data_IF_713721312613
#
_entry.id   IF_713721312613
#
_cell.length_a   1.000
_cell.length_b   1.000
_cell.length_c   1.000
_cell.angle_alpha   90.00
_cell.angle_beta   90.00
_cell.angle_gamma   90.00
#
_symmetry.space_group_name_H-M   'P 1'
#
loop_
_entity.id
_entity.type
_entity.pdbx_description
1 polymer ?
#
# COMPACT_ATOMS: atom_id res chain seq x y z
N UNK A 1 -41.94 51.42 57.67
CA UNK A 1 -40.81 52.31 57.79
C UNK A 1 -40.65 52.61 56.35
N UNK A 2 -41.61 53.77 55.57
CA UNK A 2 -41.31 54.97 55.86
C UNK A 2 -39.86 54.78 54.60
N UNK A 3 -40.49 55.86 53.83
CA UNK A 3 -39.17 56.49 52.53
C UNK A 3 -38.67 57.41 52.93
N UNK A 4 -38.42 58.65 51.78
CA UNK A 4 -38.61 58.56 50.70
C UNK A 4 -37.42 58.95 49.27
N UNK A 5 -38.33 59.07 47.98
CA UNK A 5 -37.40 60.09 46.90
C UNK A 5 -36.77 61.10 47.63
N UNK A 6 -35.60 61.77 46.48
CA UNK A 6 -36.29 62.71 45.49
C UNK A 6 -34.96 63.23 44.85
N UNK A 7 -35.12 63.29 43.17
CA UNK A 7 -35.34 64.51 43.10
C UNK A 7 -33.99 65.21 41.93
N UNK A 8 -33.67 64.94 41.09
CA UNK A 8 -32.53 65.68 39.62
C UNK A 8 -32.62 67.28 40.03
N UNK A 9 -31.44 68.23 39.49
CA UNK A 9 -31.24 68.39 38.24
C UNK A 9 -30.07 68.44 37.57
N UNK A 10 -30.04 68.44 36.30
CA UNK A 10 -29.27 68.99 35.25
C UNK A 10 -28.21 70.32 35.16
N UNK A 11 -27.33 70.38 34.49
CA UNK A 11 -26.34 71.09 33.70
C UNK A 11 -24.68 71.46 34.97
N UNK A 12 -24.10 71.96 34.45
CA UNK A 12 -23.37 71.75 33.29
C UNK A 12 -21.53 71.91 33.04
N UNK A 13 -21.24 71.25 31.77
CA UNK A 13 -19.77 71.85 31.71
C UNK A 13 -18.43 71.57 32.17
N UNK A 14 -17.59 70.80 32.06
CA UNK A 14 -16.09 70.88 32.51
C UNK A 14 -15.40 70.04 31.63
N UNK A 15 -15.08 70.32 30.77
CA UNK A 15 -13.69 69.76 29.85
C UNK A 15 -12.32 69.34 30.93
N UNK A 16 -12.15 68.28 31.07
CA UNK A 16 -10.98 67.96 31.05
C UNK A 16 -10.17 66.48 30.33
N UNK A 17 -8.74 67.35 29.87
CA UNK A 17 -8.02 66.25 29.48
C UNK A 17 -7.32 65.16 29.94
N UNK A 18 -8.01 63.13 29.18
CA UNK A 18 -7.13 61.83 29.96
C UNK A 18 -6.71 62.11 28.95
N UNK A 19 -5.14 61.98 28.92
CA UNK A 19 -4.31 61.29 27.89
C UNK A 19 -4.10 60.48 27.93
N UNK A 20 -5.05 59.08 26.95
CA UNK A 20 -4.67 57.84 27.87
C UNK A 20 -3.83 56.66 26.25
N UNK A 21 -2.53 56.91 26.58
CA UNK A 21 -1.60 56.08 25.44
C UNK A 21 -1.93 54.71 25.18
N UNK A 22 -2.50 54.77 23.78
CA UNK A 22 -2.85 53.42 23.41
C UNK A 22 -1.40 52.76 23.00
N UNK A 23 -0.77 51.64 23.64
CA UNK A 23 0.27 50.60 23.71
C UNK A 23 -0.56 49.57 22.60
N UNK A 24 0.04 50.24 21.12
CA UNK A 24 0.59 49.30 20.09
C UNK A 24 0.26 47.92 20.22
N UNK A 25 -0.22 46.80 20.57
CA UNK A 25 0.32 45.51 20.48
C UNK A 25 -0.28 44.97 18.89
N UNK A 26 0.66 44.70 18.49
CA UNK A 26 0.40 44.50 17.09
C UNK A 26 -0.30 43.20 17.22
N UNK A 27 -1.93 43.24 16.41
CA UNK A 27 -3.07 42.10 16.42
C UNK A 27 -2.02 41.37 15.13
N UNK A 28 -1.86 40.37 15.62
CA UNK A 28 -0.89 39.18 14.98
C UNK A 28 -2.15 38.86 13.61
N UNK A 29 -2.24 39.51 12.60
CA UNK A 29 -3.08 39.05 11.75
C UNK A 29 -2.96 37.42 11.61
N UNK A 30 -3.86 37.04 11.34
CA UNK A 30 -4.20 35.88 10.93
C UNK A 30 -3.82 35.50 9.20
N UNK A 31 -2.50 34.81 9.53
CA UNK A 31 -2.34 34.55 8.15
C UNK A 31 -3.63 34.31 7.22
N UNK A 32 -3.96 34.72 6.56
CA UNK A 32 -5.10 34.67 5.57
C UNK A 32 -4.31 34.27 3.81
N UNK A 33 -3.10 34.54 3.95
CA UNK A 33 -2.06 34.69 2.93
C UNK A 33 -1.46 32.94 2.53
N UNK A 34 -1.80 32.19 3.47
CA UNK A 34 -0.65 31.21 3.03
C UNK A 34 -2.40 29.76 2.70
N UNK A 35 -3.42 30.18 2.62
CA UNK A 35 -4.38 29.17 1.94
C UNK A 35 -4.50 29.46 0.28
N UNK A 36 -4.69 30.29 0.08
CA UNK A 36 -4.92 31.78 -1.61
C UNK A 36 -3.90 30.89 -2.55
N UNK A 37 -2.61 30.15 -1.48
CA UNK A 37 -1.33 29.74 -2.82
C UNK A 37 -1.70 28.37 -2.93
N UNK A 38 -2.47 27.53 -1.98
CA UNK A 38 -2.45 26.19 -2.38
C UNK A 38 -3.59 25.99 -3.33
N UNK A 39 -4.44 26.82 -3.61
CA UNK A 39 -5.17 26.66 -4.73
C UNK A 39 -4.74 26.78 -6.21
N UNK A 40 -3.97 27.33 -6.28
CA UNK A 40 -3.38 27.49 -7.67
C UNK A 40 -2.03 27.11 -7.94
N UNK A 41 -1.57 25.56 -7.45
CA UNK A 41 -0.36 25.20 -7.68
C UNK A 41 -1.05 23.83 -8.69
N UNK A 42 -2.29 23.56 -8.45
CA UNK A 42 -3.50 21.92 -8.95
C UNK A 42 -3.96 22.89 -10.20
N UNK A 43 -3.64 22.38 -11.37
CA UNK A 43 -4.41 22.85 -12.19
C UNK A 43 -5.03 21.25 -12.60
N UNK A 44 -6.37 21.12 -12.39
CA UNK A 44 -6.86 19.62 -12.25
C UNK A 44 -7.32 19.37 -13.77
N UNK A 45 -7.11 19.82 -14.88
CA UNK A 45 -7.97 20.17 -15.94
C UNK A 45 -6.82 18.93 -17.29
N UNK A 46 -5.35 19.41 -16.67
CA UNK A 46 -4.45 18.17 -17.63
C UNK A 46 -4.78 17.03 -16.87
N UNK A 47 -5.28 16.15 -17.81
CA UNK A 47 -4.93 14.80 -17.28
C UNK A 47 -3.29 14.63 -16.56
N UNK A 48 -3.45 13.67 -15.29
CA UNK A 48 -1.79 13.73 -15.12
C UNK A 48 -1.21 12.47 -15.96
N UNK A 49 -0.58 13.49 -16.57
CA UNK A 49 0.61 13.04 -17.54
C UNK A 49 1.95 13.09 -16.73
N UNK A 50 2.10 11.78 -16.60
CA UNK A 50 3.53 11.45 -16.09
C UNK A 50 4.77 10.67 -17.29
N UNK A 51 5.64 11.76 -16.73
CA UNK A 51 7.32 11.10 -17.57
C UNK A 51 7.32 9.81 -17.15
N UNK A 52 8.27 8.60 -17.95
CA UNK A 52 8.86 7.39 -17.83
C UNK A 52 10.74 8.09 -17.33
N UNK A 53 11.22 7.02 -16.34
CA UNK A 53 12.74 8.08 -16.37
C UNK A 53 13.37 6.66 -17.03
N UNK A 54 14.42 6.03 -17.54
CA UNK A 54 15.38 5.40 -17.77
C UNK A 54 16.32 4.75 -17.06
N UNK A 55 16.58 3.39 -16.66
CA UNK A 55 17.28 3.14 -15.79
C UNK A 55 19.00 3.42 -16.10
N UNK A 56 19.79 3.27 -15.54
CA UNK A 56 21.08 4.00 -15.95
C UNK A 56 21.52 2.47 -15.91
N UNK A 57 22.57 1.76 -17.42
CA UNK A 57 22.67 0.87 -16.75
C UNK A 57 24.33 0.43 -16.09
N UNK A 58 24.09 -0.49 -15.67
CA UNK A 58 25.34 -1.38 -14.90
C UNK A 58 25.45 -0.58 -13.42
N UNK A 59 24.71 0.32 -12.91
CA UNK A 59 24.24 0.96 -11.97
C UNK A 59 23.90 0.24 -10.78
N UNK A 60 24.10 0.06 -9.56
CA UNK A 60 23.56 -0.51 -8.52
C UNK A 60 22.19 0.58 -7.23
N UNK A 61 21.13 0.46 -7.94
CA UNK A 61 20.35 1.06 -6.79
C UNK A 61 20.50 0.77 -5.57
N UNK A 62 20.13 1.58 -4.28
CA UNK A 62 20.13 1.69 -3.51
C UNK A 62 18.46 1.63 -3.07
N UNK A 63 17.96 1.21 -2.27
CA UNK A 63 16.25 1.12 -1.90
C UNK A 63 15.82 1.65 -0.54
N UNK A 64 15.07 2.60 -0.63
CA UNK A 64 14.22 3.10 0.79
C UNK A 64 13.48 2.12 1.31
N UNK A 65 13.29 1.64 2.11
CA UNK A 65 12.05 0.64 2.58
C UNK A 65 11.42 1.10 3.68
N UNK A 66 10.17 1.50 3.34
CA UNK A 66 9.27 2.59 4.34
C UNK A 66 8.18 1.44 5.04
N UNK A 67 8.71 1.14 6.22
CA UNK A 67 7.22 0.20 6.94
C UNK A 67 6.65 0.89 8.04
N UNK A 68 5.32 0.93 7.23
CA UNK A 68 4.13 1.10 8.15
C UNK A 68 4.01 -0.01 9.54
N UNK A 69 3.89 0.57 10.37
CA UNK A 69 3.75 -0.42 11.42
C UNK A 69 3.29 0.30 13.07
N UNK A 70 2.81 -0.84 13.88
CA UNK A 70 2.72 -0.84 15.22
C UNK A 70 3.65 -1.25 16.20
N UNK A 71 3.71 -0.64 17.49
CA UNK A 71 4.65 -0.79 18.53
C UNK A 71 5.10 -2.09 18.83
N UNK A 72 3.85 -3.01 18.77
CA UNK A 72 3.70 -4.30 18.77
C UNK A 72 4.21 -5.47 18.14
N UNK A 73 4.08 -5.04 16.78
CA UNK A 73 4.86 -5.82 15.24
C UNK A 73 5.95 -5.75 15.55
N UNK A 74 6.60 -7.37 15.42
CA UNK A 74 7.57 -7.61 15.08
C UNK A 74 8.19 -7.61 13.16
N UNK A 75 9.81 -6.58 13.68
CA UNK A 75 10.21 -6.62 12.30
C UNK A 75 11.81 -6.46 11.95
N UNK A 76 11.86 -7.79 13.34
CA UNK A 76 13.33 -8.10 13.08
C UNK A 76 13.79 -8.60 12.20
N UNK A 77 13.18 -9.19 11.51
CA UNK A 77 13.22 -9.64 9.88
C UNK A 77 14.44 -8.68 9.08
N UNK A 78 13.98 -7.31 9.05
CA UNK A 78 15.11 -6.50 8.79
C UNK A 78 16.10 -6.24 8.74
N UNK A 79 16.54 -7.35 9.82
CA UNK A 79 18.24 -7.02 10.09
C UNK A 79 18.51 -8.11 9.05
N UNK A 80 17.61 -8.87 8.20
CA UNK A 80 18.58 -9.99 6.90
C UNK A 80 18.73 -9.20 5.88
N UNK A 81 18.32 -8.17 5.49
CA UNK A 81 17.84 -7.56 4.29
C UNK A 81 19.77 -6.81 4.30
N UNK A 82 19.92 -6.94 2.44
CA UNK A 82 21.61 -6.31 1.97
C UNK A 82 21.50 -4.61 2.22
N UNK A 83 23.18 -4.44 2.18
CA UNK A 83 23.21 -2.82 2.96
C UNK A 83 22.77 -1.94 2.00
N UNK A 84 22.15 -2.14 0.61
CA UNK A 84 22.55 -1.55 0.24
C UNK A 84 20.52 -1.08 0.22
N UNK A 85 19.93 -1.47 0.75
CA UNK A 85 17.96 -1.22 1.71
C UNK A 85 18.60 -0.55 2.86
N UNK A 86 18.03 0.75 2.58
CA UNK A 86 17.95 1.78 3.89
C UNK A 86 16.98 1.39 4.40
N UNK A 87 16.58 1.05 5.98
CA UNK A 87 15.26 0.40 6.64
C UNK A 87 14.54 2.31 7.26
N UNK A 88 12.98 2.50 7.15
CA UNK A 88 12.58 3.26 7.55
C UNK A 88 11.64 2.70 8.25
N UNK A 89 11.01 2.90 9.95
CA UNK A 89 10.25 1.73 10.02
C UNK A 89 9.33 3.13 10.85
N UNK A 90 8.32 3.29 10.28
CA UNK A 90 6.98 4.42 11.15
C UNK A 90 6.64 3.86 12.26
N UNK A 91 6.54 3.84 13.21
CA UNK A 91 5.74 3.15 14.56
C UNK A 91 4.43 4.20 14.73
N UNK A 92 3.58 4.00 14.36
CA UNK A 92 2.17 4.80 14.73
C UNK A 92 1.47 5.06 15.65
N UNK A 93 1.88 4.31 16.27
CA UNK A 93 1.24 4.21 17.95
C UNK A 93 2.10 4.53 19.08
N UNK A 94 3.57 5.20 18.70
CA UNK A 94 4.32 5.39 19.33
C UNK A 94 5.09 7.02 19.00
N UNK A 95 4.15 7.98 20.04
CA UNK A 95 4.84 9.87 19.44
C UNK A 95 6.42 9.77 19.46
N UNK A 96 7.23 9.18 20.50
CA UNK A 96 8.58 9.31 20.43
C UNK A 96 9.40 8.29 19.93
N UNK A 97 9.04 7.18 19.20
CA UNK A 97 9.74 7.09 18.29
C UNK A 97 10.48 7.35 16.78
N UNK A 98 11.85 7.38 16.64
CA UNK A 98 11.91 8.34 15.91
C UNK A 98 11.34 8.55 14.43
N UNK A 99 11.22 7.54 13.87
CA UNK A 99 10.01 7.61 12.87
C UNK A 99 8.83 7.49 13.20
N UNK A 100 7.66 8.20 13.64
CA UNK A 100 6.42 8.75 13.35
C UNK A 100 5.59 8.75 12.96
N UNK A 101 4.44 9.15 13.32
CA UNK A 101 3.58 10.01 12.52
C UNK A 101 2.77 11.21 13.07
N UNK A 102 2.19 12.40 12.52
CA UNK A 102 1.37 13.22 13.47
C UNK A 102 0.41 12.97 14.14
N UNK A 103 -0.33 11.91 13.83
CA UNK A 103 -1.23 11.03 14.42
C UNK A 103 -1.62 9.84 14.06
N UNK A 104 -1.85 8.85 14.79
CA UNK A 104 -2.40 7.59 14.76
C UNK A 104 -3.65 7.40 13.80
N UNK A 105 -3.69 7.94 12.77
CA UNK A 105 -4.78 7.47 12.36
C UNK A 105 -4.87 7.40 10.19
N UNK A 106 -5.71 6.47 10.03
CA UNK A 106 -5.42 6.04 8.32
C UNK A 106 -4.36 5.22 8.33
N UNK A 107 -3.55 4.05 9.22
CA UNK A 107 -2.99 3.08 9.24
C UNK A 107 -1.28 3.54 8.32
N UNK A 108 -1.54 2.68 7.11
CA UNK A 108 -0.12 2.68 6.28
C UNK A 108 -0.08 4.50 5.81
N UNK A 109 -1.58 4.83 5.05
CA UNK A 109 -1.45 5.76 4.63
C UNK A 109 -0.83 7.17 5.18
N UNK A 110 -0.60 6.95 6.43
CA UNK A 110 -0.08 7.95 7.19
C UNK A 110 1.34 7.98 7.53
N UNK A 111 1.66 6.95 7.78
CA UNK A 111 3.19 6.55 7.49
C UNK A 111 3.79 6.77 6.11
N UNK A 112 3.24 6.75 4.75
CA UNK A 112 3.26 6.85 3.45
C UNK A 112 3.49 8.35 3.47
N UNK A 113 2.48 9.31 4.04
CA UNK A 113 2.26 10.58 3.17
C UNK A 113 3.53 11.24 3.44
N UNK A 114 3.82 10.50 5.35
CA UNK A 114 4.58 11.49 6.34
C UNK A 114 6.09 10.98 5.39
N UNK A 115 6.18 10.19 5.52
CA UNK A 115 7.81 9.79 4.36
C UNK A 115 7.98 10.71 3.61
N UNK A 116 6.95 10.67 2.73
CA UNK A 116 6.82 11.66 1.38
C UNK A 116 6.62 13.01 1.75
N UNK A 117 6.50 13.45 2.66
CA UNK A 117 6.40 15.05 2.83
C UNK A 117 7.49 15.27 3.45
N UNK A 118 8.32 14.41 4.54
CA UNK A 118 9.29 15.27 5.31
C UNK A 118 10.52 14.77 4.29
N UNK A 119 10.73 13.57 3.40
CA UNK A 119 11.82 13.64 2.48
C UNK A 119 11.72 13.60 1.38
N UNK A 120 11.10 14.87 0.95
CA UNK A 120 10.62 15.51 -0.49
C UNK A 120 12.22 15.94 -1.10
N UNK A 121 12.80 16.68 -0.46
CA UNK A 121 13.59 17.45 -1.42
C UNK A 121 14.68 16.42 -1.27
N UNK A 122 14.51 15.11 -0.63
CA UNK A 122 16.00 14.31 -0.63
C UNK A 122 15.74 12.78 -1.12
N UNK A 123 14.41 12.47 -0.96
CA UNK A 123 14.11 11.24 -1.65
C UNK A 123 14.81 10.42 -2.19
N UNK A 124 14.64 8.87 -2.47
CA UNK A 124 15.76 8.05 -2.77
C UNK A 124 15.27 7.49 -3.74
N UNK A 125 16.09 6.80 -4.96
CA UNK A 125 16.19 6.52 -6.02
C UNK A 125 14.71 5.53 -6.10
N UNK A 126 15.06 4.93 -5.41
CA UNK A 126 13.59 3.61 -5.03
C UNK A 126 13.52 3.62 -4.15
N UNK A 127 11.79 3.52 -3.86
CA UNK A 127 11.07 3.65 -2.37
C UNK A 127 10.23 2.58 -2.33
N UNK A 128 10.17 1.87 -1.49
CA UNK A 128 9.64 0.37 -1.57
C UNK A 128 8.82 0.45 0.21
N UNK A 129 7.32 0.71 -0.28
CA UNK A 129 6.45 0.62 0.83
C UNK A 129 5.73 -0.45 1.37
N UNK A 130 5.37 -1.13 2.60
CA UNK A 130 5.25 -2.33 3.05
C UNK A 130 4.65 -2.01 4.49
N UNK A 131 3.66 -3.39 5.06
CA UNK A 131 3.57 -3.66 6.34
C UNK A 131 4.68 -4.44 6.72
N UNK A 132 4.55 -4.30 8.24
CA UNK A 132 5.49 -4.66 9.22
C UNK A 132 5.69 -6.23 8.69
N UNK A 133 4.54 -7.04 8.27
CA UNK A 133 4.88 -8.72 8.61
C UNK A 133 5.88 -9.17 7.46
N UNK A 134 6.54 -10.09 8.79
CA UNK A 134 7.27 -11.38 7.31
C UNK A 134 6.93 -11.63 6.81
N UNK A 135 6.20 -12.30 6.82
CA UNK A 135 5.23 -13.25 6.47
C UNK A 135 3.69 -12.78 6.10
N UNK A 136 3.25 -12.83 4.78
CA UNK A 136 1.74 -12.38 4.64
C UNK A 136 1.19 -12.16 3.19
N UNK A 137 -0.13 -12.87 3.27
CA UNK A 137 -0.70 -13.06 2.17
C UNK A 137 -0.92 -11.10 1.25
N UNK A 138 -0.29 -10.34 1.76
CA UNK A 138 -0.05 -8.98 1.08
C UNK A 138 0.99 -9.58 -0.30
N UNK A 139 1.96 -10.27 0.05
CA UNK A 139 2.86 -10.52 -0.66
C UNK A 139 2.71 -11.77 -1.86
N UNK A 140 3.68 -11.56 -3.11
CA UNK A 140 3.69 -12.05 -4.00
C UNK A 140 3.55 -13.93 -4.15
N UNK A 141 3.12 -15.14 -4.05
CA UNK A 141 3.39 -15.77 -3.39
C UNK A 141 4.82 -16.68 -4.01
N UNK A 142 5.01 -16.15 -5.22
CA UNK A 142 5.89 -17.61 -5.67
C UNK A 142 7.44 -16.75 -5.26
N UNK A 143 7.44 -15.31 -4.14
CA UNK A 143 8.11 -15.39 -3.12
C UNK A 143 7.81 -15.63 -2.07
N UNK A 144 7.08 -16.83 -1.46
CA UNK A 144 6.62 -17.36 -0.64
C UNK A 144 5.72 -16.28 0.35
N UNK A 145 5.15 -15.42 0.00
CA UNK A 145 4.70 -14.93 1.16
C UNK A 145 5.58 -13.55 1.71
N UNK A 146 6.56 -13.72 1.69
CA UNK A 146 8.06 -13.59 2.36
C UNK A 146 8.13 -12.18 2.47
N UNK A 147 8.69 -11.23 3.06
CA UNK A 147 8.69 -9.70 2.78
C UNK A 147 10.05 -9.28 2.17
N UNK A 148 10.85 -10.11 2.79
CA UNK A 148 13.06 -10.09 2.69
C UNK A 148 13.10 -10.61 1.05
N UNK A 149 12.61 -11.42 1.03
CA UNK A 149 12.65 -12.42 -0.39
C UNK A 149 11.91 -11.38 -1.53
N UNK A 150 10.72 -10.36 -1.06
CA UNK A 150 9.93 -9.84 -2.17
C UNK A 150 11.16 -8.42 -2.16
N UNK A 151 11.87 -7.95 -1.22
CA UNK A 151 12.38 -6.75 -1.29
C UNK A 151 13.74 -6.87 -1.78
N UNK A 152 13.98 -8.04 -1.75
CA UNK A 152 16.03 -8.74 -2.24
C UNK A 152 15.36 -8.71 -3.49
N UNK A 153 14.39 -9.40 -4.14
CA UNK A 153 14.28 -9.43 -5.63
C UNK A 153 13.62 -8.49 -6.42
N UNK A 154 12.78 -7.53 -5.52
CA UNK A 154 12.36 -6.15 -6.23
C UNK A 154 13.34 -5.77 -7.09
N UNK A 155 12.79 -5.58 -8.97
CA UNK A 155 13.40 -4.93 -9.75
C UNK A 155 13.67 -3.11 -10.12
N UNK A 156 14.92 -2.83 -9.46
CA UNK A 156 14.87 -1.53 -9.21
C UNK A 156 14.54 -1.04 -10.75
N UNK A 157 15.38 -1.43 -11.33
CA UNK A 157 14.99 -1.43 -12.80
C UNK A 157 13.64 -0.76 -13.56
N UNK A 158 12.90 -1.99 -13.23
CA UNK A 158 10.97 -2.05 -13.40
C UNK A 158 10.59 -0.82 -12.82
N UNK A 159 10.87 -0.57 -11.03
CA UNK A 159 10.42 0.71 -10.63
C UNK A 159 10.86 1.74 -11.05
N UNK A 160 12.10 1.86 -11.41
CA UNK A 160 12.53 3.44 -12.44
C UNK A 160 11.89 3.39 -13.97
N UNK A 161 11.50 2.65 -14.67
CA UNK A 161 11.17 2.06 -15.79
C UNK A 161 9.50 2.87 -16.20
N UNK A 162 8.93 2.43 -14.98
CA UNK A 162 7.63 2.19 -15.33
C UNK A 162 6.96 3.61 -14.16
N UNK A 163 8.14 4.02 -12.53
CA UNK A 163 8.08 4.82 -12.03
C UNK A 163 6.72 4.38 -10.88
N UNK A 164 6.28 3.77 -10.75
CA UNK A 164 5.35 2.84 -9.97
C UNK A 164 4.90 1.18 -10.40
N UNK A 165 5.55 0.55 -9.23
CA UNK A 165 4.99 -0.93 -9.16
C UNK A 165 3.99 -1.48 -7.68
N UNK A 166 3.04 -1.71 -8.28
CA UNK A 166 2.27 -2.90 -7.13
C UNK A 166 3.15 -3.92 -7.18
N UNK A 167 3.19 -4.12 -5.64
CA UNK A 167 3.75 -5.57 -4.72
C UNK A 167 3.46 -6.70 -5.17
N UNK A 168 2.30 -6.49 -4.90
CA UNK A 168 1.31 -7.89 -4.92
C UNK A 168 1.42 -8.14 -7.04
N UNK A 169 1.30 -9.46 -6.95
CA UNK A 169 0.89 -9.67 -8.39
C UNK A 169 -0.08 -10.10 -8.92
N UNK A 170 -1.11 -10.24 -7.85
CA UNK A 170 -3.16 -10.83 -8.06
C UNK A 170 -2.55 -12.09 -7.04
N UNK A 171 -3.77 -12.54 -6.75
CA UNK A 171 -4.01 -14.08 -6.19
C UNK A 171 -4.16 -14.65 -7.21
N UNK A 172 -4.15 -16.09 -6.70
CA UNK A 172 -3.57 -17.67 -7.63
C UNK A 172 -5.53 -17.54 -8.00
N UNK A 173 -6.66 -17.57 -6.53
CA UNK A 173 -8.13 -17.58 -7.38
C UNK A 173 -8.83 -16.80 -8.14
N UNK A 174 -8.51 -15.27 -7.56
CA UNK A 174 -9.05 -14.21 -8.45
C UNK A 174 -8.29 -13.81 -9.65
N UNK A 175 -7.19 -14.13 -10.27
CA UNK A 175 -6.68 -13.76 -11.40
C UNK A 175 -6.56 -12.93 -12.09
N UNK A 176 -6.85 -12.14 -11.27
CA UNK A 176 -7.95 -10.56 -12.04
C UNK A 176 -6.85 -9.54 -11.43
N UNK A 177 -7.11 -8.24 -11.93
CA UNK A 177 -7.10 -7.26 -11.29
C UNK A 177 -8.34 -6.49 -11.24
N UNK A 178 -9.62 -7.31 -10.17
CA UNK A 178 -10.75 -6.89 -10.22
C UNK A 178 -11.44 -5.71 -10.36
N UNK A 179 -12.16 -5.44 -11.58
CA UNK A 179 -13.04 -4.08 -11.56
C UNK A 179 -14.11 -4.26 -10.25
N UNK A 180 -13.69 -5.04 -9.25
CA UNK A 180 -15.18 -4.96 -8.35
C UNK A 180 -15.01 -3.51 -7.31
N UNK A 181 -13.94 -2.48 -7.39
CA UNK A 181 -14.23 -1.00 -7.36
C UNK A 181 -14.52 -0.08 -8.22
N UNK A 182 -16.07 0.01 -8.05
CA UNK A 182 -16.63 0.93 -8.96
C UNK A 182 -17.47 2.04 -8.29
N UNK A 183 -16.84 3.35 -8.29
CA UNK A 183 -17.75 4.05 -6.99
C UNK A 183 -18.65 4.71 -7.96
N UNK A 184 -18.66 4.86 -9.11
CA UNK A 184 -19.81 5.36 -9.55
C UNK A 184 -20.85 4.63 -9.33
N UNK A 185 -21.09 3.37 -9.08
CA UNK A 185 -21.76 2.11 -8.43
C UNK A 185 -22.22 2.44 -7.14
N UNK A 186 -20.93 2.76 -6.03
CA UNK A 186 -21.15 2.62 -4.48
C UNK A 186 -20.68 1.37 -4.13
N UNK A 187 -19.86 0.80 -5.30
CA UNK A 187 -19.15 -0.92 -4.76
C UNK A 187 -17.38 -0.75 -4.40
N UNK A 188 -16.97 -1.87 -3.74
CA UNK A 188 -18.01 -1.94 -2.94
C UNK A 188 -18.45 -1.66 -1.58
N UNK A 189 -18.51 -0.96 -1.34
CA UNK A 189 -19.26 0.76 -0.30
C UNK A 189 -19.77 2.00 -0.92
N UNK A 190 -20.75 2.53 -0.64
CA UNK A 190 -21.43 3.46 -1.18
C UNK A 190 -20.49 4.70 -0.63
N UNK A 191 -19.82 4.53 -0.20
CA UNK A 191 -18.70 5.67 0.56
C UNK A 191 -17.87 5.93 -0.14
N UNK A 192 -17.23 5.32 -1.26
CA UNK A 192 -16.30 4.92 -2.20
C UNK A 192 -16.27 6.10 -3.18
N UNK A 193 -18.00 6.31 -3.76
CA UNK A 193 -18.17 7.60 -4.74
C UNK A 193 -17.85 8.89 -3.43
N UNK A 194 -18.74 8.60 -1.91
CA UNK A 194 -18.13 9.96 -1.03
C UNK A 194 -16.84 10.67 -0.95
N UNK A 195 -15.32 9.43 -1.21
CA UNK A 195 -14.06 9.58 -0.26
C UNK A 195 -13.82 10.00 -1.71
N UNK A 196 -14.01 9.28 -3.39
CA UNK A 196 -13.50 9.88 -4.45
C UNK A 196 -14.06 11.62 -4.63
N UNK A 197 -14.95 12.04 -4.11
CA UNK A 197 -15.45 13.07 -4.06
C UNK A 197 -14.68 14.11 -3.94
N UNK A 198 -14.66 13.95 -2.07
CA UNK A 198 -13.79 14.42 -1.03
C UNK A 198 -12.18 14.81 -1.58
N UNK A 199 -11.73 13.04 -1.91
CA UNK A 199 -10.09 13.59 -2.21
C UNK A 199 -10.07 14.18 -3.62
N UNK A 200 -10.89 13.87 -4.67
CA UNK A 200 -10.59 14.57 -5.74
C UNK A 200 -11.86 15.54 -6.45
N UNK A 201 -12.01 16.14 -6.24
CA UNK A 201 -13.56 17.03 -6.22
C UNK A 201 -13.80 17.59 -7.60
N UNK A 202 -11.89 17.13 -8.25
CA UNK A 202 -12.54 17.73 -9.67
C UNK A 202 -11.98 17.27 -10.58
N UNK A 203 -12.17 15.89 -9.93
CA UNK A 203 -11.67 14.43 -11.18
C UNK A 203 -13.09 13.69 -11.57
N UNK A 204 -13.62 13.76 -12.27
CA UNK A 204 -14.81 12.72 -12.61
C UNK A 204 -14.37 11.61 -11.77
N UNK A 205 -15.71 11.40 -10.89
CA UNK A 205 -15.67 9.48 -10.47
C UNK A 205 -14.99 8.52 -11.56
N UNK A 206 -14.43 7.48 -11.34
CA UNK A 206 -14.01 6.29 -12.36
C UNK A 206 -14.99 5.33 -12.19
N UNK A 207 -15.58 5.09 -13.32
CA UNK A 207 -16.67 4.04 -13.65
C UNK A 207 -15.87 2.88 -12.78
N UNK A 208 -14.48 2.72 -13.28
CA UNK A 208 -13.91 1.31 -12.83
C UNK A 208 -12.56 1.76 -12.18
N UNK A 209 -12.16 1.72 -10.79
CA UNK A 209 -10.84 1.62 -9.85
C UNK A 209 -10.41 0.59 -9.37
N UNK A 210 -8.95 -0.17 -10.54
CA UNK A 210 -8.88 -1.33 -10.53
C UNK A 210 -6.89 -1.00 -10.40
N UNK A 211 -6.71 -2.23 -9.47
CA UNK A 211 -4.98 -2.28 -9.26
C UNK A 211 -5.52 -3.70 -8.35
N UNK A 212 -3.95 -4.58 -8.17
CA UNK A 212 -3.82 -5.61 -7.28
C UNK A 212 -4.13 -4.62 -5.46
N UNK A 213 -5.12 -5.43 -4.60
CA UNK A 213 -4.77 -4.66 -3.71
C UNK A 213 -3.63 -4.35 -2.37
N UNK A 214 -3.70 -3.68 -1.44
CA UNK A 214 -3.05 -4.38 0.20
C UNK A 214 -2.12 -3.00 0.21
N UNK A 215 -2.09 -1.94 -0.67
CA UNK A 215 -1.33 -1.04 -0.14
C UNK A 215 -0.03 -1.13 -0.23
N UNK A 216 0.89 -2.45 -0.49
CA UNK A 216 2.24 -2.52 -0.66
C UNK A 216 2.86 -1.75 -2.25
N UNK A 217 3.78 -0.82 -2.42
CA UNK A 217 4.32 -0.58 -3.80
C UNK A 217 5.65 -0.04 -3.27
N UNK A 218 5.83 0.17 -4.94
CA UNK A 218 7.21 0.68 -5.06
C UNK A 218 7.02 2.07 -5.98
N UNK A 219 7.56 3.03 -5.70
CA UNK A 219 7.98 4.31 -7.01
C UNK A 219 8.85 4.62 -6.72
N UNK A 220 9.37 5.34 -8.05
CA UNK A 220 10.99 6.09 -8.07
C UNK A 220 10.88 7.68 -7.68
N UNK A 221 11.97 7.78 -8.02
CA UNK A 221 12.27 9.36 -7.42
C UNK A 221 11.36 10.04 -8.00
N UNK A 222 11.69 9.71 -9.51
CA UNK A 222 11.61 10.45 -10.51
C UNK A 222 9.89 10.67 -10.81
N UNK A 223 8.79 9.53 -10.11
CA UNK A 223 7.73 9.92 -10.31
C UNK A 223 7.29 10.26 -8.98
N UNK A 224 7.90 10.35 -7.74
CA UNK A 224 7.00 10.48 -7.03
C UNK A 224 7.30 12.06 -7.02
N UNK A 225 8.61 12.77 -7.70
CA UNK A 225 8.69 14.46 -7.53
C UNK A 225 8.03 15.13 -8.74
N UNK A 226 6.70 14.32 -9.80
CA UNK A 226 6.06 14.91 -10.53
C UNK A 226 5.14 15.03 -10.18
N UNK A 227 4.84 14.60 -8.42
CA UNK A 227 3.74 14.89 -7.86
C UNK A 227 3.93 16.07 -6.93
N UNK A 228 3.61 17.31 -6.76
CA UNK A 228 3.64 18.48 -6.08
C UNK A 228 3.95 17.95 -4.18
N UNK A 229 4.87 18.61 -3.31
CA UNK A 229 5.17 18.16 -2.26
C UNK A 229 3.60 18.70 -1.43
N UNK A 230 2.69 19.56 -2.41
CA UNK A 230 1.64 20.27 -1.47
C UNK A 230 0.21 19.53 -1.86
N UNK A 231 0.39 18.35 -2.86
CA UNK A 231 -0.48 17.62 -2.91
C UNK A 231 -0.65 16.51 -2.00
N UNK A 232 0.56 15.84 -1.61
CA UNK A 232 0.74 14.89 -0.45
C UNK A 232 0.62 15.20 0.95
N UNK A 233 0.48 16.73 1.21
CA UNK A 233 0.06 17.63 2.37
C UNK A 233 -1.20 17.25 2.40
N UNK A 234 -1.81 18.00 1.06
CA UNK A 234 -3.37 17.92 1.52
C UNK A 234 -4.08 16.30 0.93
N UNK A 235 -3.39 15.88 0.77
CA UNK A 235 -3.90 14.22 1.07
C UNK A 235 -3.79 13.69 2.31
N UNK A 236 -2.62 13.79 3.20
CA UNK A 236 -2.58 13.93 4.84
C UNK A 236 -3.45 15.15 5.08
N UNK A 237 -3.87 16.19 4.99
CA UNK A 237 -4.43 16.70 5.62
C UNK A 237 -6.04 16.50 5.47
N UNK A 238 -6.49 15.81 4.58
CA UNK A 238 -7.63 14.76 4.14
C UNK A 238 -7.84 13.68 5.11
N UNK A 239 -6.96 13.04 5.45
CA UNK A 239 -7.10 12.13 6.32
C UNK A 239 -7.25 12.49 7.85
N UNK A 240 -6.37 13.31 8.14
CA UNK A 240 -6.82 13.97 9.50
C UNK A 240 -8.07 14.33 9.53
N UNK A 241 -8.59 15.22 8.53
CA UNK A 241 -9.97 15.78 8.85
C UNK A 241 -11.11 14.85 8.27
N UNK A 242 -11.10 13.60 7.72
CA UNK A 242 -12.01 12.44 7.32
C UNK A 242 -13.17 12.59 8.75
N UNK A 243 -13.75 12.51 8.71
CA UNK A 243 -15.17 11.66 9.46
C UNK A 243 -15.46 10.44 9.12
N UNK A 244 -15.27 9.75 8.02
CA UNK A 244 -15.64 8.74 7.11
C UNK A 244 -14.92 7.40 8.03
N UNK A 245 -15.74 6.53 7.86
CA UNK A 245 -15.21 5.44 8.24
C UNK A 245 -13.74 4.80 8.00
N UNK A 246 -12.87 4.64 9.35
CA UNK A 246 -11.56 4.17 9.04
C UNK A 246 -10.76 3.17 7.97
N UNK A 247 -11.90 2.23 8.60
CA UNK A 247 -11.52 0.72 7.92
C UNK A 247 -12.12 0.72 6.05
N UNK A 248 -13.09 1.58 5.75
CA UNK A 248 -13.91 1.77 4.71
C UNK A 248 -12.60 3.01 4.34
N UNK A 249 -11.97 3.67 4.13
CA UNK A 249 -10.87 4.49 3.92
C UNK A 249 -9.62 3.96 3.99
N UNK A 250 -9.26 3.24 4.81
CA UNK A 250 -8.50 2.18 4.58
C UNK A 250 -8.12 1.52 3.45
N UNK A 251 -9.49 0.94 3.51
CA UNK A 251 -9.95 -0.12 1.76
C UNK A 251 -9.58 0.58 0.42
N UNK A 252 -10.12 2.10 1.00
CA UNK A 252 -10.16 2.55 -0.09
C UNK A 252 -8.79 3.31 -0.98
N UNK A 253 -7.81 3.52 0.14
CA UNK A 253 -6.39 3.43 0.31
C UNK A 253 -5.38 2.51 -0.65
N UNK A 254 -5.79 1.41 -0.40
CA UNK A 254 -4.97 0.08 -0.85
C UNK A 254 -5.20 0.04 -2.64
N UNK A 255 -6.33 0.83 -3.00
CA UNK A 255 -6.66 1.03 -4.79
C UNK A 255 -6.21 2.10 -4.97
N UNK A 256 -5.90 3.02 -4.43
CA UNK A 256 -5.57 4.65 -4.53
C UNK A 256 -4.49 4.88 -5.03
N UNK A 257 -3.20 4.28 -4.31
CA UNK A 257 -1.80 4.42 -4.81
C UNK A 257 -1.38 4.47 -6.22
N UNK A 258 -1.86 3.79 -7.04
CA UNK A 258 -1.84 3.48 -8.74
C UNK A 258 -2.36 4.75 -9.55
N UNK A 259 -3.65 5.44 -8.76
CA UNK A 259 -3.78 6.80 -9.42
C UNK A 259 -3.38 7.75 -9.25
N UNK A 260 -2.47 7.79 -8.25
CA UNK A 260 -2.08 9.15 -7.90
C UNK A 260 -0.63 8.89 -8.10
N UNK A 261 0.41 7.71 -8.81
CA UNK A 261 1.44 7.54 -9.04
C UNK A 261 1.36 7.71 -10.38
N UNK A 262 0.01 7.21 -11.12
CA UNK A 262 -0.08 7.05 -12.80
C UNK A 262 -0.76 7.24 -13.12
N UNK A 263 -1.64 8.18 -13.02
CA UNK A 263 -3.20 9.23 -13.59
C UNK A 263 -3.63 7.97 -14.03
N UNK A 264 -3.72 6.96 -14.07
CA UNK A 264 -4.56 5.90 -14.55
C UNK A 264 -5.69 5.21 -13.26
N UNK A 265 -6.94 4.94 -13.91
CA UNK A 265 -8.12 4.53 -12.92
C UNK A 265 -7.64 2.49 -12.94
N UNK A 266 -7.00 2.40 -14.02
CA UNK A 266 -6.90 0.82 -14.25
C UNK A 266 -5.32 0.87 -14.12
N UNK A 267 -4.61 -0.33 -13.12
CA UNK A 267 -3.49 -0.25 -13.47
C UNK A 267 -3.17 -1.62 -12.96
N UNK A 268 -3.12 -3.09 -14.60
CA UNK A 268 -3.26 -4.25 -14.17
C UNK A 268 -2.28 -5.04 -14.75
N UNK A 269 -0.80 -4.79 -14.59
CA UNK A 269 -0.27 -5.53 -15.66
C UNK A 269 -0.57 -7.40 -15.51
N UNK A 270 -0.20 -7.88 -16.56
CA UNK A 270 -0.31 -9.49 -16.12
C UNK A 270 0.81 -9.86 -15.51
N UNK A 271 -0.16 -11.18 -14.67
CA UNK A 271 0.74 -11.43 -13.40
C UNK A 271 1.75 -12.29 -13.59
N UNK A 272 2.29 -12.58 -14.86
CA UNK A 272 3.76 -13.42 -15.32
C UNK A 272 4.46 -12.27 -15.82
N UNK A 273 4.35 -10.98 -15.88
CA UNK A 273 4.51 -9.90 -16.53
C UNK A 273 5.34 -9.13 -15.11
N UNK A 274 4.45 -9.44 -13.83
CA UNK A 274 4.58 -8.73 -12.49
C UNK A 274 5.75 -9.58 -12.04
N UNK A 275 5.72 -10.45 -12.13
CA UNK A 275 6.50 -11.93 -11.49
C UNK A 275 7.64 -11.78 -12.14
N UNK A 276 7.55 -11.83 -13.23
CA UNK A 276 9.38 -11.80 -14.38
C UNK A 276 9.68 -10.43 -14.11
N UNK A 277 9.19 -9.37 -14.95
CA UNK A 277 9.89 -7.93 -14.85
C UNK A 277 10.33 -7.49 -13.43
N UNK A 278 8.90 -7.64 -12.85
CA UNK A 278 8.84 -7.04 -10.99
C UNK A 278 10.05 -8.04 -10.15
N UNK A 279 10.26 -9.56 -10.01
CA UNK A 279 10.73 -10.18 -9.24
C UNK A 279 11.81 -11.16 -9.72
N UNK A 280 12.06 -11.15 -11.02
CA UNK A 280 12.89 -11.97 -12.14
C UNK A 280 12.58 -13.35 -12.06
N UNK A 281 11.37 -13.82 -12.02
CA UNK A 281 10.85 -14.80 -11.76
C UNK A 281 10.25 -15.38 -13.35
N UNK A 282 10.81 -15.84 -14.45
CA UNK A 282 10.37 -15.90 -15.55
C UNK A 282 10.16 -17.44 -16.00
N UNK A 283 8.65 -17.70 -16.48
CA UNK A 283 8.05 -18.77 -17.07
C UNK A 283 9.07 -18.77 -18.63
N UNK A 284 9.12 -19.87 -19.29
CA UNK A 284 9.11 -20.49 -20.48
C UNK A 284 7.99 -19.85 -21.51
N UNK A 285 6.68 -19.83 -21.07
CA UNK A 285 5.52 -19.15 -22.04
C UNK A 285 4.55 -18.98 -20.92
N UNK A 286 3.39 -18.88 -21.47
CA UNK A 286 1.76 -18.87 -20.36
C UNK A 286 1.58 -20.41 -20.18
N UNK A 287 2.02 -21.18 -20.62
CA UNK A 287 1.52 -22.44 -20.38
C UNK A 287 2.19 -23.26 -19.02
N UNK A 288 3.85 -23.11 -18.93
CA UNK A 288 4.54 -22.89 -17.84
C UNK A 288 3.94 -22.40 -16.65
N UNK A 289 3.76 -21.19 -16.80
CA UNK A 289 3.11 -20.04 -15.96
C UNK A 289 1.72 -20.53 -15.51
N UNK A 290 0.70 -21.06 -16.45
CA UNK A 290 -0.79 -21.30 -16.13
C UNK A 290 -0.49 -22.71 -15.42
N UNK A 291 0.22 -23.56 -15.91
CA UNK A 291 0.67 -25.09 -15.05
C UNK A 291 1.18 -24.73 -13.20
N UNK A 292 1.88 -24.38 -13.25
CA UNK A 292 2.27 -23.85 -11.93
C UNK A 292 0.94 -23.01 -11.33
N UNK A 293 0.37 -22.29 -11.90
CA UNK A 293 -0.54 -21.32 -10.95
C UNK A 293 -1.74 -22.87 -10.82
N UNK A 294 -2.22 -23.43 -11.47
CA UNK A 294 -2.94 -24.70 -11.49
C UNK A 294 -2.90 -25.35 -10.56
N UNK A 295 -0.94 -25.58 -10.14
CA UNK A 295 -0.66 -26.66 -9.22
C UNK A 295 -0.87 -26.20 -7.75
N UNK A 296 -0.83 -24.72 -7.80
CA UNK A 296 -0.38 -23.95 -6.79
C UNK A 296 -2.10 -23.86 -5.94
N UNK A 297 -3.15 -23.62 -6.95
CA UNK A 297 -4.85 -23.42 -6.51
C UNK A 297 -5.11 -24.99 -5.98
N UNK A 298 -4.40 -26.51 -6.79
CA UNK A 298 -4.75 -27.08 -5.83
C UNK A 298 -3.95 -27.58 -4.59
N UNK A 299 -2.89 -26.99 -4.64
CA UNK A 299 -1.81 -27.08 -3.09
C UNK A 299 -2.57 -26.86 -1.87
N UNK A 300 -3.21 -25.48 -2.79
CA UNK A 300 -4.13 -24.45 -1.55
C UNK A 300 -5.71 -25.04 -1.11
N UNK A 301 -5.99 -25.92 -2.09
CA UNK A 301 -7.71 -26.57 -2.25
C UNK A 301 -7.13 -27.76 -1.28
N UNK A 302 -6.65 -28.40 -1.24
CA UNK A 302 -6.09 -30.14 -0.54
C UNK A 302 -5.39 -29.39 0.71
N UNK A 303 -4.68 -28.28 1.11
CA UNK A 303 -4.34 -27.48 2.00
C UNK A 303 -5.69 -27.40 3.62
N UNK A 304 -6.87 -26.48 2.39
CA UNK A 304 -7.86 -26.22 3.12
C UNK A 304 -9.27 -27.15 3.41
N UNK A 305 -8.74 -29.06 2.52
CA UNK A 305 -9.64 -29.98 3.53
C UNK A 305 -9.21 -30.43 4.64
N UNK A 306 -7.80 -30.72 4.66
CA UNK A 306 -6.36 -31.25 5.41
C UNK A 306 -7.12 -30.38 6.69
N UNK A 307 -7.01 -29.12 6.03
CA UNK A 307 -6.96 -28.27 7.62
C UNK A 307 -8.27 -28.69 8.51
N UNK A 308 -9.60 -28.54 7.35
CA UNK A 308 -11.02 -28.96 7.87
C UNK A 308 -11.30 -30.63 8.12
N UNK A 309 -10.74 -31.62 7.67
CA UNK A 309 -10.67 -32.49 8.25
C UNK A 309 -10.20 -32.84 9.23
N UNK A 310 -9.00 -32.46 9.90
CA UNK A 310 -8.11 -31.79 10.89
C UNK A 310 -9.04 -31.69 12.28
N UNK A 311 -10.13 -30.29 11.94
CA UNK A 311 -10.83 -29.96 12.64
C UNK A 311 -12.28 -30.36 12.90
N UNK A 312 -12.81 -30.96 11.88
CA UNK A 312 -13.98 -32.44 12.12
C UNK A 312 -13.04 -33.91 13.16
N UNK A 313 -12.04 -33.94 13.31
CA UNK A 313 -11.52 -35.20 13.71
C UNK A 313 -11.10 -34.64 14.83
N UNK A 314 -10.56 -33.54 15.33
CA UNK A 314 -10.45 -33.05 16.82
C UNK A 314 -12.04 -32.96 17.31
N UNK A 315 -13.08 -32.20 16.68
CA UNK A 315 -14.12 -32.22 17.31
C UNK A 315 -15.07 -33.38 17.72
N UNK A 316 -14.82 -34.49 17.03
CA UNK A 316 -14.96 -35.99 17.62
C UNK A 316 -14.30 -36.54 19.08
N UNK A 317 -12.84 -36.25 19.28
CA UNK A 317 -12.27 -36.68 20.37
C UNK A 317 -13.19 -35.98 21.57
N UNK A 318 -14.28 -35.37 21.75
CA UNK A 318 -14.74 -34.65 22.52
C UNK A 318 -16.04 -35.80 23.01
N UNK A 319 -16.41 -36.38 22.18
CA UNK A 319 -17.75 -37.24 22.56
C UNK A 319 -17.32 -38.83 23.03
N UNK A 320 -18.22 -39.07 23.69
CA UNK A 320 -17.82 -40.55 24.69
C UNK A 320 -17.96 -41.70 24.21
N UNK A 321 -16.65 -42.63 24.03
CA UNK A 321 -15.88 -43.73 23.27
C UNK A 321 -17.41 -45.22 22.96
N UNK A 322 -17.22 -45.01 21.06
CA UNK A 322 -17.51 -46.10 20.77
C UNK A 322 -16.67 -46.74 19.77
N UNK A 323 -16.44 -47.88 19.53
CA UNK A 323 -15.92 -48.48 18.97
C UNK A 323 -15.70 -48.14 17.05
N UNK A 324 -17.29 -47.32 16.79
CA UNK A 324 -17.35 -46.86 15.33
C UNK A 324 -16.56 -45.17 15.06
N UNK A 325 -16.31 -44.77 16.34
CA UNK A 325 -15.48 -43.67 16.33
C UNK A 325 -14.23 -43.62 16.24
N UNK A 326 -13.54 -44.86 16.17
CA UNK A 326 -12.11 -45.12 16.14
C UNK A 326 -11.37 -45.57 14.82
N UNK A 327 -12.53 -46.20 14.55
CA UNK A 327 -12.38 -46.59 12.94
C UNK A 327 -12.45 -45.52 11.58
N UNK A 328 -13.82 -44.63 12.55
CA UNK A 328 -13.46 -43.33 11.41
C UNK A 328 -12.49 -42.36 11.63
N UNK A 329 -12.22 -42.26 12.43
CA UNK A 329 -11.04 -41.35 13.27
C UNK A 329 -9.66 -41.80 12.10
N UNK A 330 -9.45 -43.18 12.20
CA UNK A 330 -8.23 -43.74 11.35
C UNK A 330 -8.37 -43.79 9.75
N UNK A 331 -9.59 -44.32 9.51
CA UNK A 331 -10.04 -43.27 8.20
C UNK A 331 -9.54 -41.89 7.85
N UNK A 332 -10.28 -41.15 8.58
CA UNK A 332 -9.84 -39.96 7.89
C UNK A 332 -8.93 -39.30 8.30
N UNK A 333 -7.55 -39.71 9.29
CA UNK A 333 -6.56 -39.53 8.99
C UNK A 333 -5.41 -40.61 7.84
N UNK A 334 -5.95 -41.58 7.46
CA UNK A 334 -5.01 -42.12 6.62
C UNK A 334 -5.19 -41.29 5.26
N UNK A 335 -6.37 -40.59 5.03
CA UNK A 335 -7.54 -39.79 3.81
C UNK A 335 -5.99 -38.28 3.97
N UNK A 336 -5.92 -38.23 5.23
CA UNK A 336 -5.14 -36.67 5.51
C UNK A 336 -3.88 -36.82 5.53
N UNK A 337 -2.90 -38.22 5.25
CA UNK A 337 -1.60 -38.69 4.53
C UNK A 337 -1.61 -38.40 3.30
N UNK A 338 -2.53 -39.02 2.87
CA UNK A 338 -2.66 -39.32 1.38
C UNK A 338 -2.54 -37.90 0.51
N UNK A 339 -3.55 -36.89 1.33
CA UNK A 339 -4.08 -35.98 0.63
C UNK A 339 -2.40 -34.81 0.66
N UNK A 340 -1.83 -35.06 1.91
CA UNK A 340 -0.90 -34.02 2.02
C UNK A 340 0.58 -34.80 1.55
N UNK A 341 0.57 -36.09 1.44
CA UNK A 341 1.64 -36.23 -0.08
C UNK A 341 1.16 -35.98 -0.97
N UNK A 342 -0.07 -35.80 -1.75
CA UNK A 342 0.06 -35.42 -2.65
C UNK A 342 0.12 -33.79 -2.78
N UNK A 343 -0.16 -33.09 -1.75
CA UNK A 343 0.35 -31.50 -1.70
C UNK A 343 1.59 -31.55 -1.62
N UNK A 344 2.61 -32.03 -0.53
CA UNK A 344 3.55 -31.78 -1.22
C UNK A 344 4.74 -32.30 -2.35
N UNK A 345 3.96 -33.42 -3.34
CA UNK A 345 4.44 -33.43 -4.78
C UNK A 345 3.71 -32.58 -5.33
N UNK A 346 3.08 -31.95 -5.38
CA UNK A 346 2.30 -30.87 -6.11
C UNK A 346 3.12 -29.43 -5.99
N UNK A 347 4.26 -29.02 -4.78
CA UNK A 347 4.57 -27.81 -3.94
C UNK A 347 6.04 -28.55 -4.65
N UNK A 348 6.58 -29.41 -4.52
CA UNK A 348 8.12 -29.76 -5.19
C UNK A 348 7.87 -29.46 -6.85
N UNK A 349 6.69 -29.84 -7.21
CA UNK A 349 6.75 -29.57 -8.83
C UNK A 349 7.20 -28.44 -8.99
N UNK A 350 5.98 -27.35 -8.55
CA UNK A 350 5.59 -26.03 -8.39
C UNK A 350 7.11 -25.48 -7.88
N UNK A 351 7.99 -25.47 -7.29
CA UNK A 351 9.24 -24.81 -6.37
C UNK A 351 10.29 -25.18 -7.28
N UNK A 352 10.28 -26.37 -8.42
CA UNK A 352 11.64 -26.55 -8.94
C UNK A 352 11.20 -25.82 -10.37
N UNK A 353 9.63 -25.76 -10.95
CA UNK A 353 9.76 -24.58 -11.70
C UNK A 353 9.96 -23.81 -11.38
N UNK A 354 9.50 -23.29 -10.09
CA UNK A 354 9.77 -21.71 -9.57
C UNK A 354 11.45 -21.57 -10.19
N UNK A 355 12.18 -22.05 -9.63
CA UNK A 355 13.85 -22.24 -9.51
C UNK A 355 14.11 -22.01 -11.12
N UNK A 356 13.54 -22.75 -11.71
CA UNK A 356 14.07 -22.91 -13.45
C UNK A 356 13.52 -21.37 -13.77
N UNK A 357 12.73 -20.83 -13.59
CA UNK A 357 12.02 -19.43 -13.93
C UNK A 357 12.74 -18.25 -13.04
N UNK A 358 13.46 -18.77 -11.73
CA UNK A 358 14.32 -17.99 -11.44
C UNK A 358 15.87 -17.35 -11.65
N UNK A 359 16.13 -18.93 -12.82
CA UNK A 359 17.74 -18.66 -13.33
C UNK A 359 17.57 -18.33 -14.54
N UNK A 360 16.11 -18.36 -15.42
CA UNK A 360 16.29 -17.46 -16.50
C UNK A 360 15.74 -15.66 -16.83
N UNK A 361 15.43 -15.53 -15.22
CA UNK A 361 15.27 -14.28 -15.18
C UNK A 361 16.15 -13.34 -14.48
N UNK A 362 17.33 -14.25 -14.59
CA UNK A 362 18.27 -13.21 -14.54
C UNK A 362 18.77 -12.82 -15.28
N UNK A 363 18.40 -13.09 -17.16
CA UNK A 363 18.51 -12.47 -18.08
C UNK A 363 17.91 -11.49 -17.87
N UNK A 364 18.17 -10.03 -18.45
CA UNK A 364 17.77 -8.71 -18.69
C UNK A 364 17.08 -8.72 -20.38
N UNK A 365 16.89 -9.35 -21.23
CA UNK A 365 16.75 -9.61 -21.99
C UNK A 365 15.34 -10.78 -21.87
N UNK A 366 15.38 -11.40 -21.50
CA UNK A 366 14.44 -12.88 -21.57
C UNK A 366 13.03 -11.96 -20.62
N UNK A 367 13.68 -10.95 -19.37
CA UNK A 367 12.44 -10.06 -18.90
C UNK A 367 12.03 -9.45 -20.03
N UNK A 368 12.29 -8.87 -20.76
CA UNK A 368 12.33 -7.58 -21.49
C UNK A 368 11.12 -8.53 -22.63
N UNK A 369 11.65 -9.29 -23.00
CA UNK A 369 10.69 -10.55 -23.87
C UNK A 369 9.22 -11.06 -23.52
N UNK A 370 9.99 -11.23 -22.49
CA UNK A 370 8.51 -12.19 -21.50
C UNK A 370 7.67 -10.94 -20.85
N UNK A 371 7.96 -9.78 -20.90
CA UNK A 371 7.37 -8.61 -20.52
C UNK A 371 6.82 -7.54 -21.75
N UNK A 372 6.98 -8.40 -23.21
CA UNK A 372 6.46 -7.78 -24.83
C UNK A 372 7.00 -6.47 -24.55
N UNK A 373 8.29 -5.98 -24.03
CA UNK A 373 8.98 -5.12 -24.45
C UNK A 373 10.13 -5.14 -25.14
N UNK A 374 10.69 -4.09 -26.31
CA UNK A 374 12.04 -4.47 -26.44
C UNK A 374 13.25 -4.20 -25.35
N UNK A 375 13.93 -5.18 -25.29
CA UNK A 375 15.50 -5.11 -24.78
C UNK A 375 16.61 -3.79 -24.74
N UNK A 376 16.38 -2.65 -23.70
CA UNK A 376 17.29 -1.49 -23.72
C UNK A 376 18.37 -1.64 -23.07
N UNK A 377 19.41 -0.87 -23.36
CA UNK A 377 20.63 -0.90 -22.13
C UNK A 377 20.48 -0.18 -21.55
N UNK A 378 20.90 -0.68 -19.65
CA UNK A 378 19.90 -0.64 -18.71
C UNK A 378 18.54 -1.38 -18.48
N UNK A 379 18.30 -2.28 -19.33
CA UNK A 379 16.78 -2.81 -18.99
C UNK A 379 17.71 -4.01 -17.58
N UNK A 380 18.00 -3.81 -16.28
CA UNK A 380 19.09 -4.54 -15.71
C UNK A 380 18.16 -5.28 -14.73
N UNK A 381 19.05 -6.32 -13.80
CA UNK A 381 18.23 -7.31 -12.74
C UNK A 381 19.05 -7.08 -11.68
N UNK A 382 18.89 -6.01 -10.66
CA UNK A 382 19.57 -6.11 -9.61
C UNK A 382 20.82 -6.25 -9.18
#
# INVERSE_FOLDING_TARGET
MQSPNTRWPIFLLGATLISLIIILFPHSTTDRGASNNVERAWNPSARRTYTTSIPEPHRVYRKALIIASVQKEDTNWTSTLPDNVDVHRYINDNPQAEFTVPMNKGNEVMAYLTYLIDHYDRLPEVMVFVHAHEFTHHNPWLLAEHTPTMVRRLSPHRVIREGYMNLHCGSWDEGTCPATIRPTEGRPWREFQDIWESLFPNDPVPEVLAQHCCGQFAISRHRALQVPREEFIRLRQWMFDTKMNLGITGQFWEYLWHFIFTGKNIYCPDQHVCYCDGFGICFEDDAEFNRVNNLLLGVDKLYAEVKLSREQVRAMEDIEDTEPREQVADSALARQDRMTAVMQDMSADVWSTVAKARSRGRDPRIRAERSKRRWEEGDGFN
#
